data_IF_668097420497
#
_entry.id   IF_668097420497
#
_cell.length_a   1.000
_cell.length_b   1.000
_cell.length_c   1.000
_cell.angle_alpha   90.00
_cell.angle_beta   90.00
_cell.angle_gamma   90.00
#
_symmetry.space_group_name_H-M   'P 1'
#
loop_
_entity.id
_entity.type
_entity.pdbx_description
1 polymer ?
#
# COMPACT_ATOMS: atom_id res chain seq x y z
N UNK A 1 10.81 -38.78 0.43
CA UNK A 1 9.58 -37.71 -0.05
C UNK A 1 10.00 -37.11 1.56
N UNK A 2 9.00 -35.81 1.44
CA UNK A 2 8.50 -35.33 2.43
C UNK A 2 7.36 -35.46 3.08
N UNK A 3 6.99 -35.83 4.12
CA UNK A 3 5.13 -35.75 4.49
C UNK A 3 5.79 -35.14 5.38
N UNK A 4 4.12 -34.73 4.44
CA UNK A 4 3.49 -33.19 4.90
C UNK A 4 3.18 -33.52 6.72
N UNK A 5 3.15 -32.69 7.52
CA UNK A 5 2.35 -32.68 8.85
C UNK A 5 0.91 -32.34 8.51
N UNK A 6 0.31 -33.59 9.02
CA UNK A 6 -1.43 -33.84 8.77
C UNK A 6 -2.16 -32.04 9.38
N UNK A 7 -1.36 -31.66 10.30
CA UNK A 7 -1.56 -30.11 10.98
C UNK A 7 -1.48 -29.32 10.19
N UNK A 8 -0.25 -29.34 9.41
CA UNK A 8 -0.34 -27.56 8.44
C UNK A 8 -1.01 -27.01 7.91
N UNK A 9 -2.08 -28.15 7.33
CA UNK A 9 -2.86 -27.68 6.09
C UNK A 9 -4.10 -27.20 6.85
N UNK A 10 -4.55 -27.79 7.62
CA UNK A 10 -5.78 -27.07 8.89
C UNK A 10 -5.12 -25.66 9.37
N UNK A 11 -3.94 -25.85 9.66
CA UNK A 11 -3.32 -24.17 10.20
C UNK A 11 -3.33 -23.35 8.93
N UNK A 12 -2.84 -23.55 7.74
CA UNK A 12 -2.60 -22.78 6.97
C UNK A 12 -3.71 -22.34 6.52
N UNK A 13 -4.95 -23.30 6.07
CA UNK A 13 -6.64 -22.71 6.36
C UNK A 13 -7.37 -21.66 7.27
N UNK A 14 -6.99 -22.12 8.07
CA UNK A 14 -7.24 -21.29 9.17
C UNK A 14 -6.68 -20.13 9.37
N UNK A 15 -5.25 -19.75 9.00
CA UNK A 15 -4.78 -18.26 8.64
C UNK A 15 -5.12 -17.27 7.59
N UNK A 16 -5.69 -18.30 6.38
CA UNK A 16 -6.01 -17.46 4.78
C UNK A 16 -7.35 -17.14 5.42
N UNK A 17 -7.77 -18.14 6.03
CA UNK A 17 -9.64 -17.43 6.63
C UNK A 17 -9.40 -16.36 7.29
N UNK A 18 -9.00 -16.74 8.57
CA UNK A 18 -8.63 -14.81 9.56
C UNK A 18 -7.93 -13.80 8.52
N UNK A 19 -7.37 -14.23 8.00
CA UNK A 19 -6.30 -13.31 6.90
C UNK A 19 -7.15 -12.44 5.93
N UNK A 20 -8.26 -13.08 5.23
CA UNK A 20 -9.27 -12.64 4.44
C UNK A 20 -10.46 -12.11 5.01
N UNK A 21 -10.78 -11.99 6.09
CA UNK A 21 -11.88 -11.65 7.25
C UNK A 21 -11.02 -10.55 7.63
N UNK A 22 -10.02 -10.35 8.20
CA UNK A 22 -9.30 -9.20 8.34
C UNK A 22 -9.30 -8.25 7.51
N UNK A 23 -8.94 -8.61 5.93
CA UNK A 23 -8.64 -7.77 5.18
C UNK A 23 -9.92 -7.20 4.64
N UNK A 24 -11.31 -7.86 4.58
CA UNK A 24 -12.33 -7.71 4.24
C UNK A 24 -13.12 -6.90 5.55
N UNK A 25 -12.66 -6.75 6.88
CA UNK A 25 -13.32 -5.71 8.15
C UNK A 25 -12.38 -4.59 7.77
N UNK A 26 -10.93 -4.22 7.35
CA UNK A 26 -10.46 -3.57 7.11
C UNK A 26 -10.79 -2.38 5.89
N UNK A 27 -11.59 -2.95 5.32
CA UNK A 27 -12.39 -2.50 3.85
C UNK A 27 -13.82 -1.62 4.51
N UNK A 28 -13.97 -2.47 5.19
CA UNK A 28 -15.31 -1.96 5.99
C UNK A 28 -15.55 -1.17 6.87
N UNK A 29 -14.59 -0.62 7.69
CA UNK A 29 -14.32 0.26 8.62
C UNK A 29 -13.57 1.29 8.07
N UNK A 30 -12.77 1.80 6.72
CA UNK A 30 -13.27 3.13 5.76
C UNK A 30 -14.23 4.27 6.28
N UNK A 31 -14.33 5.23 6.53
CA UNK A 31 -14.84 6.53 6.46
C UNK A 31 -15.25 6.31 5.24
N UNK A 32 -16.69 6.58 4.98
CA UNK A 32 -17.26 6.50 3.42
C UNK A 32 -17.55 8.25 3.27
N UNK A 33 -17.67 8.88 4.14
CA UNK A 33 -17.83 10.72 3.73
C UNK A 33 -17.09 11.10 4.47
N UNK A 34 -16.94 12.55 4.09
CA UNK A 34 -15.92 13.68 4.97
C UNK A 34 -16.80 13.57 6.60
N UNK A 35 -17.82 14.08 6.64
CA UNK A 35 -18.42 14.33 7.81
C UNK A 35 -18.40 12.96 8.91
N UNK A 36 -18.23 11.53 8.40
CA UNK A 36 -17.85 10.35 9.40
C UNK A 36 -15.98 11.05 9.90
N UNK A 37 -15.55 11.46 9.24
CA UNK A 37 -14.12 11.72 9.46
C UNK A 37 -14.16 12.87 10.47
N UNK A 38 -14.69 13.87 10.25
CA UNK A 38 -15.02 15.15 11.40
C UNK A 38 -15.15 14.18 12.81
N UNK A 39 -16.54 13.38 12.67
CA UNK A 39 -17.05 12.79 13.23
C UNK A 39 -15.57 11.88 14.15
N UNK A 40 -15.24 11.41 13.73
CA UNK A 40 -13.98 9.98 14.07
C UNK A 40 -13.00 11.48 15.23
N UNK A 41 -12.27 12.47 14.19
CA UNK A 41 -11.45 13.29 14.56
C UNK A 41 -11.80 14.29 15.84
N UNK A 42 -13.04 14.28 16.18
CA UNK A 42 -13.71 14.76 17.18
C UNK A 42 -14.28 14.30 18.41
N UNK A 43 -14.45 12.67 17.95
CA UNK A 43 -14.16 11.76 19.12
C UNK A 43 -12.94 11.29 19.14
N UNK A 44 -11.76 11.26 18.64
CA UNK A 44 -10.34 11.06 19.16
C UNK A 44 -9.88 12.09 19.97
N UNK A 45 -10.25 13.43 20.11
CA UNK A 45 -10.27 14.90 20.31
C UNK A 45 -10.66 14.54 22.27
N UNK A 46 -11.66 13.91 21.93
CA UNK A 46 -12.39 13.50 23.14
C UNK A 46 -11.59 12.50 23.91
N UNK A 47 -10.93 11.41 23.41
CA UNK A 47 -10.72 10.40 24.19
C UNK A 47 -9.20 10.63 24.41
N UNK A 48 -8.30 11.50 23.49
CA UNK A 48 -7.21 11.72 24.04
C UNK A 48 -6.88 13.35 24.39
N UNK A 49 -7.35 12.90 25.79
CA UNK A 49 -7.32 13.89 27.20
C UNK A 49 -5.80 15.29 26.90
N UNK A 50 -6.22 16.15 25.85
CA UNK A 50 -5.76 17.64 26.77
C UNK A 50 -4.67 17.87 27.27
N UNK A 51 -3.55 17.23 26.29
CA UNK A 51 -2.17 17.79 26.59
C UNK A 51 -1.96 18.71 25.46
N UNK A 52 -1.69 19.88 26.29
CA UNK A 52 -1.37 20.94 25.62
C UNK A 52 -0.35 20.67 24.92
N UNK A 53 -0.18 20.63 24.14
CA UNK A 53 1.00 21.21 22.91
C UNK A 53 1.33 22.74 23.01
N UNK A 54 2.31 22.65 24.59
CA UNK A 54 3.12 24.18 24.21
C UNK A 54 3.40 24.79 23.38
N UNK A 55 2.52 25.78 23.37
CA UNK A 55 2.85 26.90 22.37
C UNK A 55 4.29 27.34 21.73
N UNK A 56 5.49 26.45 21.01
CA UNK A 56 6.36 26.33 20.27
C UNK A 56 6.23 27.54 19.53
N UNK A 57 6.17 29.09 20.55
CA UNK A 57 6.19 30.07 19.63
C UNK A 57 7.47 30.33 18.69
N UNK A 58 7.31 30.32 16.77
CA UNK A 58 7.82 31.29 15.98
C UNK A 58 7.39 30.76 14.82
N UNK A 59 5.70 31.20 14.45
CA UNK A 59 5.45 31.29 12.84
C UNK A 59 4.36 32.13 13.14
N UNK A 60 4.58 33.93 12.36
CA UNK A 60 3.20 34.26 12.33
C UNK A 60 2.05 34.13 12.32
N UNK A 61 1.33 34.27 13.36
CA UNK A 61 -0.32 34.08 13.27
C UNK A 61 -0.80 34.68 12.30
N UNK A 62 -0.85 34.61 10.92
CA UNK A 62 -1.44 35.12 9.99
C UNK A 62 -3.07 35.12 10.76
N UNK A 63 -4.23 36.62 10.58
CA UNK A 63 -5.34 36.43 11.39
C UNK A 63 -5.92 35.90 10.50
N UNK A 64 -6.01 34.53 10.20
CA UNK A 64 -6.97 34.26 9.36
C UNK A 64 -8.83 34.42 9.71
N UNK A 65 -9.32 34.90 8.62
CA UNK A 65 -10.43 35.25 8.85
C UNK A 65 -11.40 34.14 9.12
N UNK A 66 -12.62 34.33 9.25
CA UNK A 66 -13.70 32.90 10.00
C UNK A 66 -13.98 32.28 8.75
N UNK A 67 -13.71 32.56 7.47
CA UNK A 67 -13.49 32.45 6.08
C UNK A 67 -12.64 31.80 5.71
N UNK A 68 -11.25 31.90 5.99
CA UNK A 68 -10.47 30.91 5.99
C UNK A 68 -9.94 29.78 6.92
N UNK A 69 -10.12 30.30 8.03
CA UNK A 69 -10.30 29.06 8.86
C UNK A 69 -10.93 27.69 8.35
N UNK A 70 -12.23 28.03 7.71
CA UNK A 70 -13.36 27.21 7.39
C UNK A 70 -12.86 26.49 6.28
N UNK A 71 -12.23 27.16 4.92
CA UNK A 71 -11.80 26.38 4.20
C UNK A 71 -10.24 25.57 4.44
N UNK A 72 -9.90 26.49 5.67
CA UNK A 72 -8.78 25.41 5.95
C UNK A 72 -9.14 24.03 6.57
N UNK A 73 -9.80 24.03 7.70
CA UNK A 73 -10.44 23.14 8.18
C UNK A 73 -11.34 22.12 7.17
N UNK A 74 -12.01 22.38 6.02
CA UNK A 74 -12.11 21.83 4.70
C UNK A 74 -11.41 20.67 3.71
N UNK A 75 -9.96 21.58 3.71
CA UNK A 75 -8.71 20.89 2.94
C UNK A 75 -7.90 19.99 4.14
N UNK A 76 -7.97 20.07 5.20
CA UNK A 76 -7.79 19.22 6.40
C UNK A 76 -8.34 17.86 6.27
N UNK A 77 -9.65 17.96 5.95
CA UNK A 77 -10.70 16.72 6.07
C UNK A 77 -10.38 16.07 5.12
N UNK A 78 -10.84 17.02 3.45
CA UNK A 78 -10.40 15.96 2.87
C UNK A 78 -8.83 15.15 2.32
N UNK A 79 -8.00 16.17 2.75
CA UNK A 79 -6.42 15.01 3.02
C UNK A 79 -6.43 13.80 3.96
N UNK A 80 -7.08 13.79 5.21
CA UNK A 80 -7.38 13.05 6.01
C UNK A 80 -8.79 11.84 5.70
N UNK A 81 -9.48 12.42 5.01
CA UNK A 81 -9.87 11.67 4.26
C UNK A 81 -9.57 10.18 3.35
N UNK A 82 -8.71 11.11 2.35
CA UNK A 82 -7.72 10.16 1.25
C UNK A 82 -6.94 9.37 2.32
N UNK A 83 -6.27 9.74 3.31
CA UNK A 83 -5.62 8.66 4.32
C UNK A 83 -6.13 7.81 4.91
N UNK A 84 -6.94 7.94 5.71
CA UNK A 84 -8.34 6.90 5.83
C UNK A 84 -8.33 5.81 4.83
N UNK A 85 -9.22 6.45 3.29
CA UNK A 85 -9.31 5.43 2.73
C UNK A 85 -8.10 4.30 2.08
N UNK A 86 -7.02 4.88 1.79
CA UNK A 86 -5.50 4.41 1.40
C UNK A 86 -4.93 3.48 2.43
N UNK A 87 -5.59 3.61 3.63
CA UNK A 87 -5.16 2.55 4.99
C UNK A 87 -5.57 1.03 4.79
N UNK A 88 -6.34 0.63 4.48
CA UNK A 88 -6.36 -0.95 3.91
C UNK A 88 -5.66 -1.08 2.57
N UNK A 89 -5.73 -0.70 1.58
CA UNK A 89 -4.52 -0.19 0.25
C UNK A 89 -3.54 -1.04 0.81
N UNK A 90 -3.19 0.32 1.13
CA UNK A 90 -1.61 0.15 1.69
C UNK A 90 -1.15 -0.96 2.27
N UNK A 91 -2.15 -1.31 3.39
CA UNK A 91 -1.70 -2.41 4.59
C UNK A 91 -1.52 -4.15 3.18
N UNK A 92 -2.29 -3.98 2.24
CA UNK A 92 -2.59 -5.45 1.26
C UNK A 92 -0.82 -4.86 0.59
N UNK A 93 -0.84 -3.61 -0.09
CA UNK A 93 -0.03 -3.56 -0.61
C UNK A 93 1.44 -4.07 -0.26
N UNK A 94 1.77 -3.49 1.22
CA UNK A 94 2.94 -4.20 2.09
C UNK A 94 3.02 -5.60 1.96
N UNK A 95 1.82 -6.32 2.46
CA UNK A 95 1.76 -7.36 2.99
C UNK A 95 2.35 -8.35 1.31
N UNK A 96 1.63 -7.81 0.36
CA UNK A 96 1.86 -8.58 -0.87
C UNK A 96 3.65 -8.70 -1.16
N UNK A 97 3.70 -7.40 -1.45
CA UNK A 97 5.25 -6.70 -2.05
C UNK A 97 6.11 -7.59 -0.87
N UNK A 98 5.80 -7.50 0.35
CA UNK A 98 7.15 -7.87 1.52
C UNK A 98 7.47 -9.54 0.88
N UNK A 99 6.31 -10.71 1.16
CA UNK A 99 6.23 -12.20 0.94
C UNK A 99 6.73 -12.08 -0.66
N UNK A 100 6.62 -11.74 -1.31
CA UNK A 100 7.21 -11.96 -2.73
C UNK A 100 8.34 -11.10 -2.85
N UNK A 101 8.92 -10.35 -2.07
CA UNK A 101 10.68 -10.06 -1.99
C UNK A 101 11.40 -11.02 -0.99
N UNK A 102 10.66 -12.02 -0.03
CA UNK A 102 11.41 -12.70 0.70
C UNK A 102 11.31 -14.58 -0.26
N UNK A 103 10.59 -14.30 -1.34
CA UNK A 103 10.63 -15.52 -2.39
C UNK A 103 11.78 -15.18 -3.14
N UNK A 104 11.73 -13.79 -3.55
CA UNK A 104 13.02 -13.24 -4.69
C UNK A 104 14.12 -13.63 -3.83
N UNK A 105 14.15 -12.94 -3.03
CA UNK A 105 15.86 -13.03 -2.55
C UNK A 105 16.53 -14.63 -2.00
N UNK A 106 15.32 -15.31 -1.90
CA UNK A 106 15.83 -16.27 -1.76
C UNK A 106 16.21 -16.82 -3.12
N UNK A 107 15.61 -16.92 -3.84
CA UNK A 107 15.87 -17.00 -5.61
C UNK A 107 17.12 -16.73 -6.09
N UNK A 108 17.37 -15.20 -5.77
CA UNK A 108 18.72 -14.21 -5.60
C UNK A 108 20.17 -15.17 -4.87
N UNK A 109 19.86 -15.75 -4.06
CA UNK A 109 20.91 -16.58 -3.18
C UNK A 109 20.90 -18.01 -3.49
N UNK A 110 19.96 -18.71 -3.90
CA UNK A 110 19.78 -19.54 -4.68
C UNK A 110 20.80 -19.20 -6.00
N UNK A 111 20.36 -18.89 -6.50
CA UNK A 111 21.58 -18.18 -7.70
C UNK A 111 22.84 -18.31 -7.52
N UNK A 112 23.37 -17.41 -6.37
CA UNK A 112 24.80 -17.02 -5.80
C UNK A 112 25.15 -17.78 -5.98
N UNK A 113 24.84 -19.25 -5.28
CA UNK A 113 25.26 -20.07 -4.49
C UNK A 113 25.48 -21.35 -5.44
N UNK A 114 25.00 -21.65 -6.64
CA UNK A 114 25.41 -21.88 -8.00
C UNK A 114 26.40 -21.68 -8.67
N UNK A 115 26.27 -20.75 -8.73
CA UNK A 115 27.15 -19.60 -9.71
C UNK A 115 28.48 -19.65 -9.02
N UNK A 116 28.46 -19.31 -7.94
CA UNK A 116 30.29 -19.64 -6.61
C UNK A 116 29.91 -21.01 -6.49
N UNK A 117 29.93 -22.05 -7.13
CA UNK A 117 29.93 -23.50 -6.76
C UNK A 117 30.40 -24.12 -5.57
N UNK A 118 29.29 -23.20 -4.22
CA UNK A 118 29.23 -23.67 -2.80
C UNK A 118 29.48 -25.02 -2.73
N UNK A 119 29.88 -25.61 -2.34
CA UNK A 119 30.20 -27.15 -1.25
C UNK A 119 29.36 -27.93 -0.90
N UNK A 120 28.55 -26.82 0.17
CA UNK A 120 27.41 -26.81 1.32
C UNK A 120 26.03 -26.97 1.48
N UNK A 121 26.37 -25.82 0.18
CA UNK A 121 24.80 -25.66 -0.30
C UNK A 121 23.51 -26.55 -1.12
N UNK A 122 24.31 -27.77 -1.56
CA UNK A 122 23.35 -28.94 -2.48
C UNK A 122 22.72 -29.20 -1.62
N UNK A 123 22.58 -29.77 -0.52
CA UNK A 123 22.05 -30.13 0.60
C UNK A 123 20.49 -29.01 0.93
N UNK A 124 20.82 -28.04 0.90
CA UNK A 124 19.86 -27.06 1.06
C UNK A 124 18.62 -26.56 -0.06
N UNK A 125 19.09 -26.59 -1.80
CA UNK A 125 18.32 -26.44 -2.48
C UNK A 125 16.94 -26.30 -2.90
N UNK A 126 16.87 -28.31 -2.33
CA UNK A 126 15.48 -28.53 -2.34
C UNK A 126 14.88 -27.49 -1.35
N UNK A 127 15.16 -27.25 -0.23
CA UNK A 127 14.46 -26.26 0.90
C UNK A 127 14.16 -24.81 0.06
N UNK A 128 15.15 -24.14 -0.48
CA UNK A 128 15.28 -22.89 -1.83
C UNK A 128 14.05 -22.66 -2.82
N UNK A 129 14.17 -24.46 -3.28
CA UNK A 129 13.79 -24.21 -4.52
C UNK A 129 11.76 -24.55 -4.06
N UNK A 130 11.72 -25.19 -2.88
CA UNK A 130 10.46 -25.02 -2.19
C UNK A 130 9.90 -23.66 -1.78
N UNK A 131 10.95 -22.81 -1.24
CA UNK A 131 10.51 -20.92 -0.62
C UNK A 131 9.94 -21.01 -2.11
N UNK A 132 10.80 -20.82 -2.89
CA UNK A 132 10.56 -20.30 -4.27
C UNK A 132 9.47 -20.56 -5.17
N UNK A 133 9.17 -21.47 -4.99
CA UNK A 133 7.82 -21.87 -5.29
C UNK A 133 6.58 -21.15 -5.40
N UNK A 134 6.36 -20.13 -4.13
CA UNK A 134 5.88 -18.92 -3.74
C UNK A 134 5.40 -18.16 -4.83
N UNK A 135 6.75 -17.28 -5.65
CA UNK A 135 6.82 -16.97 -6.33
C UNK A 135 6.35 -16.12 -7.57
N UNK A 136 5.86 -17.50 -8.40
CA UNK A 136 5.02 -17.19 -9.23
C UNK A 136 3.44 -17.14 -9.44
N UNK A 137 2.77 -17.61 -7.57
CA UNK A 137 1.61 -17.53 -7.03
C UNK A 137 1.61 -16.06 -6.56
N UNK A 138 2.64 -15.30 -5.66
CA UNK A 138 2.56 -14.20 -5.48
C UNK A 138 2.92 -13.13 -6.18
N UNK A 139 3.13 -13.02 -7.37
CA UNK A 139 3.72 -12.46 -8.80
C UNK A 139 2.26 -12.04 -9.38
N UNK A 140 1.55 -13.08 -9.41
CA UNK A 140 0.21 -13.25 -10.12
C UNK A 140 -0.85 -12.44 -9.08
N UNK A 141 -1.14 -12.25 -8.06
CA UNK A 141 -1.64 -11.60 -7.00
C UNK A 141 -1.47 -10.31 -7.01
N UNK A 142 -0.20 -9.64 -6.89
CA UNK A 142 0.20 -8.72 -6.87
C UNK A 142 0.04 -8.03 -8.06
N UNK A 143 0.58 -8.34 -9.49
CA UNK A 143 0.26 -8.36 -10.45
C UNK A 143 -1.29 -7.81 -10.76
N UNK A 144 -2.31 -8.64 -10.45
CA UNK A 144 -3.61 -8.54 -10.21
C UNK A 144 -4.15 -7.09 -9.46
N UNK A 145 -3.40 -7.17 -8.43
CA UNK A 145 -3.75 -5.68 -7.27
C UNK A 145 -3.27 -4.60 -8.27
N UNK A 146 -2.05 -4.35 -8.89
CA UNK A 146 -1.49 -3.11 -9.36
C UNK A 146 -2.60 -2.82 -10.33
N UNK A 147 -3.17 -4.25 -11.32
CA UNK A 147 -4.18 -3.73 -12.65
C UNK A 147 -5.35 -2.88 -11.85
N UNK A 148 -6.09 -3.66 -10.72
CA UNK A 148 -7.28 -3.35 -10.41
C UNK A 148 -6.78 -1.70 -9.60
N UNK A 149 -5.87 -1.31 -9.09
CA UNK A 149 -5.36 -0.40 -8.76
C UNK A 149 -5.30 0.79 -9.77
N UNK A 150 -4.44 0.36 -10.21
CA UNK A 150 -4.51 1.53 -11.52
C UNK A 150 -5.25 1.62 -12.32
N UNK A 151 -6.10 1.29 -12.61
CA UNK A 151 -7.49 1.25 -13.55
C UNK A 151 -8.70 1.61 -12.55
N UNK A 152 -8.45 2.25 -11.60
CA UNK A 152 -9.05 2.72 -10.06
C UNK A 152 -10.47 1.75 -10.37
N UNK A 153 -10.34 0.61 -10.25
CA UNK A 153 -11.87 -0.32 -10.59
C UNK A 153 -12.18 -0.14 -9.15
N UNK A 154 -11.84 -0.18 -7.99
CA UNK A 154 -12.57 -0.21 -6.59
C UNK A 154 -12.17 1.38 -5.88
N UNK A 155 -13.78 1.57 -5.18
CA UNK A 155 -13.26 2.94 -4.99
C UNK A 155 -12.37 2.88 -4.04
N UNK A 156 -11.30 4.39 -3.46
CA UNK A 156 -11.17 4.61 -2.53
C UNK A 156 -9.47 4.59 -2.71
N UNK A 157 -9.62 4.33 -3.96
CA UNK A 157 -7.84 3.76 -4.11
C UNK A 157 -7.08 4.85 -4.84
N UNK A 158 -5.99 5.67 -4.04
CA UNK A 158 -5.19 6.91 -4.37
C UNK A 158 -4.04 6.36 -3.57
N UNK A 159 -3.49 4.97 -3.89
CA UNK A 159 -2.01 4.81 -3.52
C UNK A 159 -0.47 5.69 -4.36
N UNK A 160 -0.70 5.42 -5.52
CA UNK A 160 0.04 5.99 -6.76
C UNK A 160 -0.93 7.23 -6.82
N UNK A 161 -0.37 8.46 -6.48
CA UNK A 161 -0.14 9.89 -6.76
C UNK A 161 -0.30 10.22 -7.76
N UNK A 162 0.84 9.90 -8.89
CA UNK A 162 0.89 10.17 -10.22
C UNK A 162 -0.39 9.07 -11.40
N UNK A 163 -0.85 8.77 -10.16
CA UNK A 163 -2.32 7.97 -11.73
C UNK A 163 -3.32 8.64 -11.29
N UNK A 164 -3.50 10.01 -10.62
CA UNK A 164 -4.92 10.77 -10.05
C UNK A 164 -5.14 12.22 -11.93
N UNK A 165 -6.04 11.58 -11.54
CA UNK A 165 -6.73 12.66 -13.13
C UNK A 165 -6.03 14.17 -12.85
N UNK A 166 -5.90 14.49 -14.19
CA UNK A 166 -5.37 16.09 -13.93
C UNK A 166 -4.00 16.39 -13.71
N UNK A 167 -3.18 15.56 -13.11
CA UNK A 167 -1.77 15.92 -12.64
C UNK A 167 -0.59 16.04 -13.85
N UNK A 168 -0.91 15.32 -14.92
CA UNK A 168 0.50 15.94 -16.27
C UNK A 168 -0.41 16.49 -16.79
N UNK A 169 -1.44 17.52 -16.82
CA UNK A 169 -2.50 18.25 -17.49
C UNK A 169 -2.02 19.58 -17.56
N UNK A 170 -0.71 20.44 -18.41
CA UNK A 170 -0.80 21.63 -17.75
C UNK A 170 -1.99 22.30 -17.76
N UNK A 171 -2.13 23.33 -16.78
CA UNK A 171 -3.69 24.02 -16.58
C UNK A 171 -4.61 23.55 -15.58
N UNK A 172 -4.59 22.22 -15.44
CA UNK A 172 -5.24 21.69 -14.36
C UNK A 172 -5.01 22.09 -12.92
N UNK A 173 -6.24 22.12 -12.46
CA UNK A 173 -5.81 22.40 -10.95
C UNK A 173 -5.16 21.78 -10.02
N UNK A 174 -4.90 20.29 -10.16
CA UNK A 174 -3.87 19.51 -9.32
C UNK A 174 -2.99 19.17 -10.46
N UNK A 175 -2.38 20.12 -11.44
CA UNK A 175 -1.64 19.56 -12.12
C UNK A 175 0.37 20.04 -11.63
N UNK A 176 1.02 18.76 -11.73
CA UNK A 176 1.90 18.73 -10.99
C UNK A 176 3.15 18.92 -12.03
N UNK A 177 4.00 19.85 -11.89
CA UNK A 177 5.50 19.59 -13.10
C UNK A 177 6.43 18.82 -12.77
N UNK A 178 6.30 18.44 -11.72
CA UNK A 178 7.82 17.07 -11.73
C UNK A 178 7.03 16.19 -12.60
N UNK A 179 5.90 15.94 -11.79
CA UNK A 179 5.17 14.21 -12.30
C UNK A 179 4.56 14.31 -13.57
N UNK A 180 4.48 15.51 -14.47
CA UNK A 180 4.35 15.78 -15.46
C UNK A 180 5.72 15.81 -16.45
N UNK A 181 6.84 15.93 -15.88
CA UNK A 181 8.00 15.71 -16.58
C UNK A 181 8.70 14.24 -16.64
N UNK A 182 7.93 13.44 -15.63
CA UNK A 182 8.49 11.85 -15.68
C UNK A 182 7.14 10.90 -16.21
N UNK A 183 5.90 11.44 -16.75
CA UNK A 183 5.34 10.83 -17.45
C UNK A 183 5.51 9.82 -18.64
N UNK A 184 6.78 9.79 -19.57
CA UNK A 184 7.11 9.07 -20.13
C UNK A 184 7.39 7.58 -19.19
N UNK A 185 7.92 7.87 -17.89
CA UNK A 185 8.11 6.44 -17.07
C UNK A 185 7.05 5.65 -16.20
N UNK A 186 6.18 6.98 -16.17
CA UNK A 186 5.27 6.89 -15.23
C UNK A 186 3.45 7.22 -15.93
N UNK A 187 3.60 6.80 -17.07
CA UNK A 187 2.50 6.19 -17.99
C UNK A 187 1.54 5.09 -17.39
N UNK A 188 0.42 4.61 -17.45
CA UNK A 188 0.24 3.56 -16.43
C UNK A 188 -0.10 2.47 -17.66
N UNK A 189 -0.04 2.19 -19.05
CA UNK A 189 0.65 1.29 -19.74
C UNK A 189 1.87 0.97 -19.85
N UNK A 190 2.76 1.73 -19.61
CA UNK A 190 4.16 1.33 -19.75
C UNK A 190 4.05 1.08 -18.30
N UNK A 191 3.98 1.18 -17.54
CA UNK A 191 4.31 0.95 -16.06
C UNK A 191 3.59 -0.64 -16.11
N UNK A 192 2.15 -1.16 -16.57
CA UNK A 192 1.78 -2.48 -15.86
C UNK A 192 3.18 -3.60 -17.00
N UNK A 193 2.89 -2.58 -18.02
CA UNK A 193 3.93 -3.35 -19.49
C UNK A 193 4.92 -4.15 -18.89
N UNK A 194 5.72 -2.88 -18.00
CA UNK A 194 6.83 -3.41 -17.21
C UNK A 194 7.22 -4.31 -16.08
N UNK A 195 5.77 -3.87 -15.85
CA UNK A 195 5.79 -5.01 -14.48
C UNK A 195 5.29 -6.17 -14.88
N UNK A 196 4.61 -6.55 -16.17
CA UNK A 196 4.27 -7.66 -16.67
C UNK A 196 5.52 -8.49 -16.68
N UNK A 197 6.34 -7.68 -17.16
CA UNK A 197 7.35 -8.09 -18.07
C UNK A 197 9.00 -8.89 -16.39
N UNK A 198 8.96 -8.21 -15.43
CA UNK A 198 9.53 -8.49 -14.76
C UNK A 198 8.89 -9.50 -13.78
#
# INVERSE_FOLDING_TARGET
>A
MYTLPSKLKTLSIILMVIGALGIGYGFLSVPKNIQEVETILKADEHAHGGSHVESAHDSGSIKLSAAELKAAHQEHLEHVFHQMQNKPWSAFYVACIFIMLISLGALAFYAIQQVAQAGWSPVLFRVMQGITAYLPVGSVIFFVFLVLTGLHLLPGNHIFLWLNEGIVTKGAENYDKVIAGKSGYLNFPFWIIRAAVF
#
